data_IF_958026455632
#
_entry.id   IF_958026455632
#
_cell.length_a   1.000
_cell.length_b   1.000
_cell.length_c   1.000
_cell.angle_alpha   90.00
_cell.angle_beta   90.00
_cell.angle_gamma   90.00
#
_symmetry.space_group_name_H-M   'P 1'
#
loop_
_entity.id
_entity.type
_entity.pdbx_description
1 polymer ?
2 non-polymer ?
3 non-polymer ?
#
# COMPACT_ATOMS: atom_id res chain seq x y z
N UNK A 1 -2.63 4.54 -15.86
CA UNK A 1 -1.58 4.41 -16.86
C UNK A 1 -0.60 3.31 -16.47
N UNK A 2 0.42 3.67 -15.69
CA UNK A 2 1.43 2.71 -15.27
C UNK A 2 0.78 1.63 -14.40
N UNK A 3 1.40 0.44 -14.37
CA UNK A 3 0.86 -0.66 -13.58
C UNK A 3 0.79 -0.33 -12.10
N UNK A 4 1.79 0.39 -11.61
CA UNK A 4 1.81 0.73 -10.20
C UNK A 4 0.56 1.56 -9.91
N UNK A 5 0.25 2.48 -10.83
CA UNK A 5 -0.93 3.31 -10.68
C UNK A 5 -2.18 2.47 -10.75
N UNK A 6 -2.17 1.45 -11.61
CA UNK A 6 -3.32 0.58 -11.73
C UNK A 6 -3.58 -0.07 -10.37
N UNK A 7 -2.49 -0.46 -9.72
CA UNK A 7 -2.59 -1.07 -8.40
C UNK A 7 -3.17 -0.08 -7.40
N UNK A 8 -2.63 1.15 -7.42
CA UNK A 8 -3.11 2.18 -6.51
C UNK A 8 -4.60 2.44 -6.74
N UNK A 9 -4.98 2.45 -8.02
CA UNK A 9 -6.38 2.64 -8.35
C UNK A 9 -7.20 1.46 -7.86
N UNK A 10 -6.61 0.26 -7.90
CA UNK A 10 -7.34 -0.91 -7.44
C UNK A 10 -7.61 -0.78 -5.94
N UNK A 11 -6.59 -0.32 -5.19
CA UNK A 11 -6.79 -0.18 -3.75
C UNK A 11 -7.90 0.83 -3.50
N UNK A 12 -7.86 1.92 -4.27
CA UNK A 12 -8.90 2.94 -4.15
C UNK A 12 -10.27 2.36 -4.48
N UNK A 13 -10.33 1.61 -5.58
CA UNK A 13 -11.58 1.02 -6.02
C UNK A 13 -12.17 0.04 -5.01
N UNK A 14 -11.34 -0.78 -4.38
CA UNK A 14 -11.88 -1.75 -3.41
C UNK A 14 -12.28 -1.04 -2.10
N UNK A 15 -11.46 -0.10 -1.63
CA UNK A 15 -11.83 0.63 -0.43
C UNK A 15 -13.13 1.37 -0.65
N UNK A 16 -13.19 2.06 -1.78
CA UNK A 16 -14.38 2.79 -2.14
C UNK A 16 -15.52 1.82 -2.36
N UNK A 17 -15.22 0.65 -2.89
CA UNK A 17 -16.26 -0.29 -3.14
C UNK A 17 -16.99 -0.58 -1.86
N UNK A 18 -16.25 -0.94 -0.82
CA UNK A 18 -16.93 -1.24 0.45
C UNK A 18 -17.34 0.00 1.26
N UNK A 19 -16.41 0.92 1.52
CA UNK A 19 -16.78 2.10 2.31
C UNK A 19 -17.93 2.81 1.60
N UNK A 20 -17.82 2.90 0.27
CA UNK A 20 -18.84 3.53 -0.57
C UNK A 20 -20.13 2.72 -0.61
N UNK A 21 -19.99 1.40 -0.76
CA UNK A 21 -21.19 0.55 -0.83
C UNK A 21 -22.04 0.66 0.43
N UNK A 22 -21.40 0.67 1.61
CA UNK A 22 -22.15 0.78 2.88
C UNK A 22 -21.63 1.89 3.78
N UNK A 23 -22.53 2.44 4.60
CA UNK A 23 -22.16 3.48 5.57
C UNK A 23 -21.51 4.68 4.90
N UNK A 24 -20.60 5.32 5.65
CA UNK A 24 -19.88 6.48 5.12
C UNK A 24 -18.89 6.04 4.05
N UNK A 25 -18.81 6.82 2.99
CA UNK A 25 -17.93 6.49 1.88
C UNK A 25 -16.46 6.42 2.27
N UNK A 26 -16.05 7.24 3.24
CA UNK A 26 -14.65 7.29 3.65
C UNK A 26 -14.41 6.62 5.01
N UNK A 27 -15.31 5.75 5.46
CA UNK A 27 -15.09 5.09 6.75
C UNK A 27 -15.48 3.63 6.62
N UNK A 28 -14.68 2.74 7.19
CA UNK A 28 -14.97 1.32 7.08
C UNK A 28 -15.36 0.76 8.47
N UNK A 29 -16.49 0.08 8.54
CA UNK A 29 -16.98 -0.48 9.82
C UNK A 29 -16.68 -1.98 9.90
N UNK A 30 -16.82 -2.54 11.10
CA UNK A 30 -16.52 -3.96 11.29
C UNK A 30 -17.25 -4.84 10.31
N UNK A 31 -18.55 -4.62 10.19
CA UNK A 31 -19.34 -5.42 9.30
C UNK A 31 -18.83 -5.28 7.88
N UNK A 32 -18.64 -4.04 7.45
CA UNK A 32 -18.18 -3.81 6.08
C UNK A 32 -16.79 -4.40 5.82
N UNK A 33 -15.80 -4.13 6.69
CA UNK A 33 -14.48 -4.69 6.44
C UNK A 33 -14.55 -6.18 6.43
N UNK A 34 -15.40 -6.74 7.28
CA UNK A 34 -15.51 -8.16 7.27
C UNK A 34 -15.85 -8.61 5.86
N UNK A 35 -16.69 -7.83 5.17
CA UNK A 35 -17.05 -8.19 3.81
C UNK A 35 -15.93 -7.92 2.79
N UNK A 36 -15.25 -6.78 2.93
CA UNK A 36 -14.21 -6.40 1.96
C UNK A 36 -13.03 -7.38 1.99
N UNK A 37 -12.55 -7.75 3.18
CA UNK A 37 -11.42 -8.68 3.23
C UNK A 37 -11.82 -10.04 2.66
N UNK A 38 -13.00 -10.54 3.02
CA UNK A 38 -13.44 -11.83 2.51
C UNK A 38 -13.64 -11.80 0.99
N UNK A 39 -14.18 -10.70 0.47
CA UNK A 39 -14.40 -10.61 -0.96
C UNK A 39 -13.09 -10.47 -1.74
N UNK A 40 -12.15 -9.73 -1.17
CA UNK A 40 -10.86 -9.54 -1.82
C UNK A 40 -9.82 -10.56 -1.37
N UNK A 41 -9.64 -10.67 -0.05
CA UNK A 41 -8.65 -11.63 0.48
C UNK A 41 -9.33 -12.87 1.05
N UNK A 42 -8.72 -14.02 0.83
CA UNK A 42 -9.26 -15.27 1.35
C UNK A 42 -8.35 -15.85 2.41
N UNK A 43 -7.17 -16.29 1.98
CA UNK A 43 -6.20 -16.91 2.88
C UNK A 43 -5.77 -16.01 4.04
N UNK A 44 -5.62 -14.70 3.78
CA UNK A 44 -5.17 -13.81 4.86
C UNK A 44 -6.12 -13.81 6.04
N UNK A 45 -7.41 -13.56 5.80
CA UNK A 45 -8.39 -13.57 6.89
C UNK A 45 -8.72 -15.00 7.31
N UNK A 46 -8.84 -15.88 6.33
CA UNK A 46 -9.17 -17.27 6.59
C UNK A 46 -8.13 -17.97 7.47
N UNK A 47 -6.87 -17.57 7.33
CA UNK A 47 -5.80 -18.21 8.09
C UNK A 47 -6.02 -18.11 9.59
N UNK A 48 -6.60 -17.01 10.03
CA UNK A 48 -6.85 -16.84 11.46
C UNK A 48 -7.79 -17.94 11.95
N UNK A 49 -8.73 -18.33 11.08
CA UNK A 49 -9.71 -19.36 11.37
C UNK A 49 -10.70 -18.93 12.45
N UNK A 50 -10.25 -18.11 13.40
CA UNK A 50 -11.14 -17.65 14.47
C UNK A 50 -12.18 -16.68 13.95
N UNK A 51 -13.40 -16.79 14.48
CA UNK A 51 -14.49 -15.90 14.07
C UNK A 51 -14.28 -14.49 14.62
N UNK A 52 -13.61 -14.40 15.77
CA UNK A 52 -13.33 -13.11 16.39
C UNK A 52 -12.08 -12.49 15.78
N UNK A 53 -11.51 -13.18 14.80
CA UNK A 53 -10.31 -12.69 14.16
C UNK A 53 -10.53 -11.32 13.55
N UNK A 54 -11.72 -11.10 12.99
CA UNK A 54 -12.00 -9.79 12.41
C UNK A 54 -11.90 -8.71 13.48
N UNK A 55 -12.47 -9.00 14.64
CA UNK A 55 -12.42 -8.06 15.73
C UNK A 55 -10.98 -7.79 16.16
N UNK A 56 -10.22 -8.87 16.25
CA UNK A 56 -8.82 -8.74 16.64
C UNK A 56 -8.04 -7.90 15.64
N UNK A 57 -8.34 -8.12 14.36
CA UNK A 57 -7.65 -7.40 13.30
C UNK A 57 -7.97 -5.91 13.31
N UNK A 58 -9.26 -5.57 13.43
CA UNK A 58 -9.68 -4.18 13.41
C UNK A 58 -9.16 -3.36 14.60
N UNK A 59 -9.05 -3.97 15.78
CA UNK A 59 -8.56 -3.20 16.93
C UNK A 59 -7.18 -2.63 16.65
N UNK A 60 -6.32 -3.44 16.03
CA UNK A 60 -4.98 -3.00 15.71
C UNK A 60 -5.02 -1.87 14.69
N UNK A 61 -5.92 -2.00 13.72
CA UNK A 61 -6.04 -1.00 12.67
C UNK A 61 -6.56 0.33 13.18
N UNK A 62 -7.45 0.30 14.15
CA UNK A 62 -7.98 1.56 14.62
C UNK A 62 -6.94 2.32 15.42
N UNK A 63 -5.94 2.85 14.73
CA UNK A 63 -4.95 3.68 15.40
C UNK A 63 -5.67 4.86 15.95
N UNK A 64 -6.60 5.28 15.14
CA UNK A 64 -7.47 6.38 15.42
C UNK A 64 -8.24 6.15 16.72
N UNK A 65 -8.69 4.92 16.94
CA UNK A 65 -9.40 4.57 18.17
C UNK A 65 -10.88 4.99 18.14
N UNK A 66 -11.42 5.23 16.95
CA UNK A 66 -12.82 5.65 16.85
C UNK A 66 -13.77 4.45 16.72
N UNK A 67 -13.23 3.24 16.76
CA UNK A 67 -14.06 2.04 16.66
C UNK A 67 -14.28 1.65 15.20
N UNK A 68 -13.75 2.47 14.32
CA UNK A 68 -13.86 2.23 12.88
C UNK A 68 -12.49 2.13 12.25
N UNK A 69 -12.44 1.53 11.07
CA UNK A 69 -11.19 1.45 10.34
C UNK A 69 -11.25 2.49 9.23
N UNK A 70 -10.20 3.30 9.13
CA UNK A 70 -10.19 4.38 8.13
C UNK A 70 -9.37 3.99 6.90
N UNK A 71 -9.61 4.71 5.81
CA UNK A 71 -8.92 4.45 4.56
C UNK A 71 -7.42 4.38 4.80
N UNK A 72 -6.89 5.31 5.59
CA UNK A 72 -5.46 5.28 5.87
C UNK A 72 -5.08 3.99 6.62
N UNK A 73 -5.93 3.58 7.56
CA UNK A 73 -5.67 2.36 8.32
C UNK A 73 -5.67 1.15 7.38
N UNK A 74 -6.66 1.15 6.49
CA UNK A 74 -6.81 0.10 5.49
C UNK A 74 -5.62 0.07 4.56
N UNK A 75 -5.19 1.27 4.21
CA UNK A 75 -4.07 1.46 3.30
C UNK A 75 -2.81 0.83 3.89
N UNK A 76 -2.53 1.11 5.16
CA UNK A 76 -1.37 0.49 5.75
C UNK A 76 -1.59 -1.02 5.85
N UNK A 77 -2.83 -1.45 6.13
CA UNK A 77 -3.07 -2.89 6.20
C UNK A 77 -2.67 -3.61 4.91
N UNK A 78 -3.14 -3.12 3.76
CA UNK A 78 -2.78 -3.80 2.52
C UNK A 78 -1.31 -3.64 2.19
N UNK A 79 -0.74 -2.47 2.50
CA UNK A 79 0.67 -2.27 2.19
C UNK A 79 1.59 -3.13 3.05
N UNK A 80 1.34 -3.10 4.36
CA UNK A 80 2.14 -3.88 5.28
C UNK A 80 1.94 -5.36 4.96
N UNK A 81 0.71 -5.74 4.63
CA UNK A 81 0.47 -7.11 4.25
C UNK A 81 1.19 -7.42 2.94
N UNK A 82 1.30 -6.43 2.05
CA UNK A 82 2.00 -6.68 0.78
C UNK A 82 3.49 -7.01 1.03
N UNK A 83 4.16 -6.18 1.82
CA UNK A 83 5.58 -6.46 2.11
C UNK A 83 5.72 -7.77 2.87
N UNK A 84 4.80 -8.01 3.80
CA UNK A 84 4.82 -9.24 4.58
C UNK A 84 4.57 -10.43 3.66
N UNK A 85 3.78 -10.19 2.62
CA UNK A 85 3.44 -11.22 1.66
C UNK A 85 4.69 -11.63 0.89
N UNK A 86 5.35 -10.64 0.29
CA UNK A 86 6.56 -10.98 -0.44
C UNK A 86 7.51 -11.70 0.50
N UNK A 87 7.59 -11.19 1.74
CA UNK A 87 8.45 -11.82 2.73
C UNK A 87 8.00 -13.25 2.95
N UNK A 88 6.72 -13.50 2.98
CA UNK A 88 6.30 -14.87 3.16
C UNK A 88 6.75 -15.73 1.98
N UNK A 89 6.65 -15.20 0.77
CA UNK A 89 7.02 -15.97 -0.42
C UNK A 89 8.52 -16.31 -0.44
N UNK A 90 9.39 -15.29 -0.45
CA UNK A 90 10.83 -15.55 -0.45
C UNK A 90 11.29 -16.15 0.87
N UNK A 91 10.79 -15.55 1.94
CA UNK A 91 11.11 -15.96 3.30
C UNK A 91 10.04 -16.87 3.88
N UNK A 92 10.46 -17.81 4.73
CA UNK A 92 9.52 -18.73 5.35
C UNK A 92 8.42 -17.97 6.08
N UNK A 93 8.79 -16.85 6.70
CA UNK A 93 7.83 -16.04 7.43
C UNK A 93 7.50 -14.77 6.64
N UNK B 1 -5.45 -13.74 -7.77
CA UNK B 1 -6.87 -14.04 -7.85
C UNK B 1 -7.70 -12.76 -7.78
N UNK B 2 -8.04 -12.35 -6.57
CA UNK B 2 -8.83 -11.14 -6.37
C UNK B 2 -8.06 -9.91 -6.89
N UNK B 3 -8.80 -8.87 -7.25
CA UNK B 3 -8.16 -7.66 -7.77
C UNK B 3 -7.25 -7.02 -6.74
N UNK B 4 -7.65 -7.05 -5.48
CA UNK B 4 -6.83 -6.45 -4.46
C UNK B 4 -5.48 -7.16 -4.44
N UNK B 5 -5.52 -8.48 -4.58
CA UNK B 5 -4.30 -9.28 -4.62
C UNK B 5 -3.50 -8.93 -5.85
N UNK B 6 -4.19 -8.69 -6.96
CA UNK B 6 -3.50 -8.33 -8.19
C UNK B 6 -2.69 -7.07 -7.94
N UNK B 7 -3.31 -6.15 -7.22
CA UNK B 7 -2.64 -4.89 -6.90
C UNK B 7 -1.42 -5.15 -6.02
N UNK B 8 -1.62 -5.98 -5.00
CA UNK B 8 -0.52 -6.31 -4.09
C UNK B 8 0.62 -6.96 -4.87
N UNK B 9 0.26 -7.84 -5.80
CA UNK B 9 1.25 -8.48 -6.64
C UNK B 9 1.94 -7.45 -7.51
N UNK B 10 1.19 -6.46 -7.97
CA UNK B 10 1.78 -5.43 -8.79
C UNK B 10 2.83 -4.66 -8.01
N UNK B 11 2.52 -4.33 -6.74
CA UNK B 11 3.48 -3.60 -5.93
C UNK B 11 4.73 -4.45 -5.77
N UNK B 12 4.51 -5.74 -5.52
CA UNK B 12 5.64 -6.65 -5.38
C UNK B 12 6.45 -6.70 -6.67
N UNK B 13 5.75 -6.82 -7.79
CA UNK B 13 6.40 -6.91 -9.09
C UNK B 13 7.23 -5.67 -9.43
N UNK B 14 6.72 -4.47 -9.12
CA UNK B 14 7.48 -3.26 -9.44
C UNK B 14 8.66 -3.08 -8.48
N UNK B 15 8.44 -3.33 -7.18
CA UNK B 15 9.55 -3.23 -6.25
C UNK B 15 10.64 -4.20 -6.62
N UNK B 16 10.23 -5.44 -6.87
CA UNK B 16 11.17 -6.46 -7.28
C UNK B 16 11.77 -6.10 -8.61
N UNK B 17 10.99 -5.47 -9.47
CA UNK B 17 11.50 -5.13 -10.75
C UNK B 17 12.73 -4.26 -10.59
N UNK B 18 12.62 -3.20 -9.81
CA UNK B 18 13.79 -2.34 -9.63
C UNK B 18 14.82 -2.86 -8.63
N UNK B 19 14.40 -3.22 -7.40
CA UNK B 19 15.38 -3.70 -6.43
C UNK B 19 16.07 -4.92 -7.02
N UNK B 20 15.28 -5.79 -7.67
CA UNK B 20 15.80 -6.99 -8.33
C UNK B 20 16.66 -6.66 -9.54
N UNK B 21 16.19 -5.73 -10.37
CA UNK B 21 16.94 -5.38 -11.56
C UNK B 21 18.34 -4.85 -11.23
N UNK B 22 18.46 -4.02 -10.19
CA UNK B 22 19.77 -3.49 -9.81
C UNK B 22 20.08 -3.66 -8.32
N UNK B 23 21.36 -3.76 -7.99
CA UNK B 23 21.81 -3.88 -6.61
C UNK B 23 21.17 -5.07 -5.89
N UNK B 24 20.95 -4.91 -4.59
CA UNK B 24 20.33 -5.96 -3.79
C UNK B 24 18.86 -6.07 -4.14
N UNK B 25 18.38 -7.30 -4.23
CA UNK B 25 17.00 -7.55 -4.60
C UNK B 25 16.00 -6.95 -3.62
N UNK B 26 16.36 -6.89 -2.34
CA UNK B 26 15.45 -6.37 -1.32
C UNK B 26 15.84 -4.99 -0.81
N UNK B 27 16.64 -4.25 -1.58
CA UNK B 27 17.02 -2.90 -1.13
C UNK B 27 16.96 -1.95 -2.31
N UNK B 28 16.43 -0.75 -2.10
CA UNK B 28 16.30 0.20 -3.19
C UNK B 28 17.25 1.39 -2.94
N UNK B 29 18.07 1.73 -3.93
CA UNK B 29 19.04 2.82 -3.79
C UNK B 29 18.52 4.08 -4.50
N UNK B 30 19.17 5.22 -4.24
CA UNK B 30 18.73 6.48 -4.82
C UNK B 30 18.62 6.39 -6.33
N UNK B 31 19.65 5.87 -6.97
CA UNK B 31 19.65 5.77 -8.40
C UNK B 31 18.49 4.90 -8.86
N UNK B 32 18.37 3.74 -8.24
CA UNK B 32 17.30 2.81 -8.63
C UNK B 32 15.91 3.39 -8.40
N UNK B 33 15.63 3.93 -7.21
CA UNK B 33 14.30 4.48 -6.98
C UNK B 33 14.03 5.60 -7.94
N UNK B 34 15.06 6.37 -8.25
CA UNK B 34 14.86 7.42 -9.18
C UNK B 34 14.29 6.83 -10.46
N UNK B 35 14.75 5.63 -10.83
CA UNK B 35 14.24 4.99 -12.02
C UNK B 35 12.84 4.39 -11.85
N UNK B 36 12.59 3.75 -10.70
CA UNK B 36 11.30 3.09 -10.47
C UNK B 36 10.15 4.10 -10.41
N UNK B 37 10.32 5.22 -9.69
CA UNK B 37 9.23 6.19 -9.63
C UNK B 37 8.96 6.79 -11.00
N UNK B 38 10.02 7.14 -11.74
CA UNK B 38 9.83 7.72 -13.07
C UNK B 38 9.17 6.72 -14.03
N UNK B 39 9.57 5.46 -13.95
CA UNK B 39 9.00 4.45 -14.84
C UNK B 39 7.55 4.16 -14.49
N UNK B 40 7.23 4.12 -13.20
CA UNK B 40 5.87 3.86 -12.76
C UNK B 40 5.06 5.13 -12.57
N UNK B 41 5.59 6.07 -11.78
CA UNK B 41 4.88 7.32 -11.52
C UNK B 41 5.48 8.46 -12.33
N UNK B 42 4.61 9.34 -12.83
CA UNK B 42 5.07 10.49 -13.60
C UNK B 42 4.78 11.80 -12.85
N UNK B 43 3.50 12.11 -12.73
CA UNK B 43 3.06 13.33 -12.07
C UNK B 43 3.52 13.44 -10.62
N UNK B 44 3.54 12.33 -9.87
CA UNK B 44 3.93 12.41 -8.47
C UNK B 44 5.35 12.93 -8.29
N UNK B 45 6.31 12.33 -8.97
CA UNK B 45 7.70 12.80 -8.89
C UNK B 45 7.90 14.08 -9.69
N UNK B 46 7.29 14.11 -10.86
CA UNK B 46 7.41 15.26 -11.75
C UNK B 46 6.89 16.55 -11.10
N UNK B 47 5.87 16.42 -10.27
CA UNK B 47 5.27 17.60 -9.65
C UNK B 47 6.28 18.41 -8.84
N UNK B 48 7.23 17.72 -8.21
CA UNK B 48 8.23 18.42 -7.43
C UNK B 48 9.04 19.35 -8.33
N UNK B 49 9.24 18.91 -9.57
CA UNK B 49 9.98 19.67 -10.58
C UNK B 49 11.46 19.80 -10.22
N UNK B 50 11.78 19.85 -8.92
CA UNK B 50 13.17 19.98 -8.51
C UNK B 50 13.95 18.69 -8.78
N UNK B 51 15.21 18.86 -9.18
CA UNK B 51 16.06 17.70 -9.47
C UNK B 51 16.48 17.00 -8.18
N UNK B 52 16.57 17.78 -7.11
CA UNK B 52 16.96 17.24 -5.80
C UNK B 52 15.75 16.66 -5.09
N UNK B 53 14.60 16.69 -5.77
CA UNK B 53 13.37 16.18 -5.20
C UNK B 53 13.52 14.72 -4.81
N UNK B 54 14.23 13.96 -5.65
CA UNK B 54 14.42 12.55 -5.34
C UNK B 54 15.14 12.40 -4.00
N UNK B 55 16.17 13.23 -3.81
CA UNK B 55 16.92 13.18 -2.57
C UNK B 55 16.03 13.54 -1.40
N UNK B 56 15.23 14.59 -1.59
CA UNK B 56 14.33 15.02 -0.53
C UNK B 56 13.33 13.92 -0.18
N UNK B 57 12.83 13.24 -1.21
CA UNK B 57 11.86 12.19 -1.00
C UNK B 57 12.44 10.99 -0.25
N UNK B 58 13.62 10.54 -0.68
CA UNK B 58 14.24 9.38 -0.05
C UNK B 58 14.64 9.59 1.42
N UNK B 59 15.05 10.81 1.78
CA UNK B 59 15.44 11.03 3.17
C UNK B 59 14.29 10.73 4.11
N UNK B 60 13.08 11.13 3.71
CA UNK B 60 11.90 10.87 4.53
C UNK B 60 11.63 9.38 4.61
N UNK B 61 11.81 8.70 3.49
CA UNK B 61 11.55 7.28 3.43
C UNK B 61 12.52 6.46 4.25
N UNK B 62 13.77 6.90 4.33
CA UNK B 62 14.73 6.12 5.08
C UNK B 62 14.46 6.25 6.57
N UNK B 63 13.38 5.62 7.04
CA UNK B 63 13.11 5.62 8.47
C UNK B 63 14.24 4.90 9.13
N UNK B 64 14.66 3.89 8.41
CA UNK B 64 15.75 3.04 8.78
C UNK B 64 17.04 3.85 8.97
N UNK B 65 17.26 4.83 8.10
CA UNK B 65 18.43 5.70 8.21
C UNK B 65 19.70 5.06 7.65
N UNK B 66 19.56 4.03 6.82
CA UNK B 66 20.73 3.36 6.26
C UNK B 66 21.18 3.98 4.94
N UNK B 67 20.52 5.04 4.51
CA UNK B 67 20.88 5.72 3.27
C UNK B 67 20.19 5.08 2.07
N UNK B 68 19.46 4.02 2.35
CA UNK B 68 18.72 3.29 1.32
C UNK B 68 17.24 3.28 1.63
N UNK B 69 16.44 3.02 0.61
CA UNK B 69 15.00 2.90 0.81
C UNK B 69 14.68 1.41 0.79
N UNK B 70 13.93 0.95 1.78
CA UNK B 70 13.61 -0.48 1.88
C UNK B 70 12.21 -0.77 1.38
N UNK B 71 11.96 -2.03 1.06
CA UNK B 71 10.67 -2.45 0.54
C UNK B 71 9.56 -1.94 1.46
N UNK B 72 9.75 -2.05 2.77
CA UNK B 72 8.73 -1.55 3.69
C UNK B 72 8.54 -0.04 3.53
N UNK B 73 9.66 0.67 3.35
CA UNK B 73 9.61 2.13 3.19
C UNK B 73 8.85 2.47 1.90
N UNK B 74 9.17 1.71 0.85
CA UNK B 74 8.54 1.86 -0.45
C UNK B 74 7.05 1.55 -0.36
N UNK B 75 6.77 0.52 0.41
CA UNK B 75 5.41 0.06 0.61
C UNK B 75 4.56 1.17 1.24
N UNK B 76 5.08 1.79 2.28
CA UNK B 76 4.32 2.87 2.87
C UNK B 76 4.24 4.03 1.90
N UNK B 77 5.30 4.27 1.12
CA UNK B 77 5.23 5.36 0.14
C UNK B 77 4.05 5.20 -0.83
N UNK B 78 3.94 4.03 -1.44
CA UNK B 78 2.83 3.84 -2.38
C UNK B 78 1.48 3.83 -1.68
N UNK B 79 1.44 3.26 -0.48
CA UNK B 79 0.15 3.20 0.23
C UNK B 79 -0.30 4.59 0.69
N UNK B 80 0.61 5.31 1.34
CA UNK B 80 0.29 6.65 1.81
C UNK B 80 -0.03 7.53 0.61
N UNK B 81 0.72 7.36 -0.46
CA UNK B 81 0.42 8.11 -1.67
C UNK B 81 -0.94 7.70 -2.21
N UNK B 82 -1.31 6.42 -2.07
CA UNK B 82 -2.61 5.98 -2.57
C UNK B 82 -3.76 6.69 -1.83
N UNK B 83 -3.71 6.69 -0.50
CA UNK B 83 -4.77 7.38 0.25
C UNK B 83 -4.75 8.87 -0.03
N UNK B 84 -3.55 9.44 -0.14
CA UNK B 84 -3.41 10.85 -0.44
C UNK B 84 -3.94 11.14 -1.83
N UNK B 85 -3.82 10.15 -2.71
CA UNK B 85 -4.26 10.28 -4.07
C UNK B 85 -5.78 10.37 -4.09
N UNK B 86 -6.45 9.40 -3.48
CA UNK B 86 -7.89 9.45 -3.46
C UNK B 86 -8.31 10.78 -2.84
N UNK B 87 -7.61 11.18 -1.77
CA UNK B 87 -7.89 12.45 -1.12
C UNK B 87 -7.72 13.57 -2.13
N UNK B 88 -6.71 13.51 -2.95
CA UNK B 88 -6.56 14.57 -3.91
C UNK B 88 -7.74 14.60 -4.88
N UNK B 89 -8.20 13.43 -5.31
CA UNK B 89 -9.31 13.37 -6.26
C UNK B 89 -10.61 13.92 -5.67
N UNK B 90 -11.10 13.32 -4.58
CA UNK B 90 -12.34 13.83 -3.97
C UNK B 90 -12.13 15.19 -3.33
N UNK B 91 -11.02 15.29 -2.61
CA UNK B 91 -10.63 16.50 -1.90
C UNK B 91 -9.65 17.33 -2.71
N UNK B 92 -9.72 18.65 -2.56
CA UNK B 92 -8.82 19.54 -3.28
C UNK B 92 -7.36 19.17 -2.99
N UNK B 93 -7.10 18.79 -1.75
CA UNK B 93 -5.74 18.41 -1.34
C UNK B 93 -5.63 16.89 -1.20
#
# INVERSE_FOLDING_TARGET
>A
GSELETAMETLINVFHAHSGKEGDKYKLSKKELKELLQTELSGFLDAQKDVDAVDKVMKELDENGDGEVDFQEYVVLVAALTVACNNFFWENS
>B
GSELETAMETLINVFHAHSGKEGDKYKLSKKELKELLQTELSGFLDAQKDVDAVDKVMKELDENGDGEVDFQEYVVLVAALTVACNNFFWENS
#
